data_IF_129470023521
#
_entry.id   IF_129470023521
#
_cell.length_a   1.000
_cell.length_b   1.000
_cell.length_c   1.000
_cell.angle_alpha   90.00
_cell.angle_beta   90.00
_cell.angle_gamma   90.00
#
_symmetry.space_group_name_H-M   'P 1'
#
loop_
_entity.id
_entity.type
_entity.pdbx_description
1 polymer ?
#
# COMPACT_ATOMS: atom_id res chain seq x y z
N UNK A 1 0.15 -12.09 -5.59
CA UNK A 1 1.63 -12.99 -5.35
C UNK A 1 1.49 -13.22 -4.33
N UNK A 2 0.70 -14.39 -3.35
CA UNK A 2 0.28 -14.87 -2.20
C UNK A 2 1.15 -15.71 -0.96
N UNK A 3 2.28 -15.97 -1.90
CA UNK A 3 3.20 -16.88 -0.73
C UNK A 3 3.99 -16.10 -0.53
N UNK A 4 5.07 -16.15 0.98
CA UNK A 4 6.02 -15.12 1.17
C UNK A 4 7.16 -15.56 0.21
N UNK A 5 7.48 -16.72 -0.32
CA UNK A 5 8.32 -17.04 -1.53
C UNK A 5 8.34 -15.78 -2.85
N UNK A 6 7.56 -15.67 -2.93
CA UNK A 6 7.08 -14.44 -3.86
C UNK A 6 7.28 -12.67 -3.79
N UNK A 7 7.09 -12.78 -2.68
CA UNK A 7 6.86 -11.44 -2.39
C UNK A 7 7.70 -10.53 -2.90
N UNK A 8 9.01 -11.02 -3.25
CA UNK A 8 9.75 -10.06 -3.90
C UNK A 8 9.39 -10.06 -5.42
N UNK A 9 8.54 -10.23 -6.07
CA UNK A 9 7.73 -10.09 -7.23
C UNK A 9 6.82 -9.39 -7.24
N UNK A 10 6.35 -8.99 -6.06
CA UNK A 10 5.50 -7.79 -6.03
C UNK A 10 5.98 -6.67 -6.96
N UNK A 11 4.80 -5.87 -7.54
CA UNK A 11 5.54 -4.68 -8.77
C UNK A 11 5.67 -3.07 -7.55
N UNK A 12 5.07 -3.66 -6.17
CA UNK A 12 5.13 -2.02 -5.44
C UNK A 12 6.61 -2.25 -4.25
N UNK A 13 7.65 -1.58 -4.80
CA UNK A 13 9.10 -2.17 -4.08
C UNK A 13 9.40 -0.52 -4.14
N UNK A 14 10.46 -0.02 -3.14
CA UNK A 14 11.05 0.63 -2.77
C UNK A 14 11.73 1.85 -4.19
N UNK A 15 12.36 0.69 -5.27
CA UNK A 15 12.90 1.00 -6.24
C UNK A 15 12.21 1.11 -7.11
N UNK A 16 10.97 0.73 -7.95
CA UNK A 16 9.82 1.10 -8.59
C UNK A 16 9.42 1.72 -8.12
N UNK A 17 9.52 2.39 -6.38
CA UNK A 17 8.29 3.74 -6.28
C UNK A 17 9.13 4.98 -6.61
N UNK A 18 10.04 4.63 -6.19
CA UNK A 18 11.42 6.06 -6.66
C UNK A 18 11.35 5.96 -7.73
N UNK A 19 11.80 5.23 -8.76
CA UNK A 19 11.68 5.28 -10.39
C UNK A 19 10.39 5.93 -11.18
N UNK A 20 9.19 5.74 -10.49
CA UNK A 20 7.94 5.83 -10.62
C UNK A 20 7.86 7.18 -10.45
N UNK A 21 8.27 7.83 -9.13
CA UNK A 21 7.78 9.12 -8.53
C UNK A 21 8.91 10.16 -9.43
N UNK A 22 10.48 9.67 -10.09
CA UNK A 22 10.91 10.10 -10.44
C UNK A 22 10.24 11.19 -11.94
N UNK A 23 9.24 10.05 -12.22
CA UNK A 23 9.06 10.48 -13.99
C UNK A 23 7.51 11.44 -13.63
N UNK A 24 6.73 11.39 -12.18
CA UNK A 24 5.87 12.02 -11.98
C UNK A 24 5.85 13.50 -11.82
N UNK A 25 5.22 13.93 -12.70
CA UNK A 25 5.35 15.71 -12.37
C UNK A 25 4.67 15.86 -10.84
N UNK A 26 5.16 17.25 -10.33
CA UNK A 26 4.41 17.49 -9.42
C UNK A 26 3.07 18.35 -9.43
N UNK A 27 2.45 17.39 -8.16
CA UNK A 27 1.19 17.82 -7.94
C UNK A 27 0.58 16.37 -8.37
N UNK A 28 1.06 15.40 -9.73
CA UNK A 28 0.76 14.28 -9.53
C UNK A 28 0.16 13.40 -8.75
N UNK A 29 -0.43 12.27 -9.11
CA UNK A 29 -0.89 11.27 -8.05
C UNK A 29 -0.64 9.44 -8.49
N UNK A 30 -0.14 8.82 -7.98
CA UNK A 30 -0.29 7.31 -7.22
C UNK A 30 -1.61 7.03 -6.96
N UNK A 31 -2.57 5.73 -8.04
CA UNK A 31 -3.56 5.35 -7.44
C UNK A 31 -3.71 4.22 -7.23
N UNK A 32 -3.60 3.31 -6.59
CA UNK A 32 -3.14 1.50 -6.57
C UNK A 32 -4.41 1.24 -5.60
N UNK A 33 -4.89 -0.08 -6.28
CA UNK A 33 -6.20 -0.74 -5.71
C UNK A 33 -5.53 -2.07 -5.85
N UNK A 34 -5.73 -2.67 -4.79
CA UNK A 34 -6.25 -5.11 -4.68
C UNK A 34 -6.84 -4.98 -3.44
N UNK A 35 -7.35 -6.17 -4.05
CA UNK A 35 -8.05 -7.19 -3.07
C UNK A 35 -7.72 -8.25 -2.12
N UNK A 36 -6.08 -7.39 -2.19
CA UNK A 36 -5.23 -8.79 -0.51
C UNK A 36 -4.78 -7.82 0.22
N UNK A 37 -5.48 -7.73 1.71
CA UNK A 37 -5.40 -6.74 2.82
C UNK A 37 -3.64 -6.91 3.19
N UNK A 38 -2.86 -8.25 3.10
CA UNK A 38 -1.11 -8.25 3.12
C UNK A 38 -0.45 -7.00 2.26
N UNK A 39 -1.10 -7.44 0.71
CA UNK A 39 -0.52 -6.74 0.06
C UNK A 39 -0.44 -5.20 0.10
N UNK A 40 -2.00 -4.75 0.53
CA UNK A 40 -2.48 -3.42 0.98
C UNK A 40 -1.54 -2.98 1.81
N UNK A 41 -1.26 -3.43 3.08
CA UNK A 41 -0.32 -3.06 4.07
C UNK A 41 0.90 -2.72 3.47
N UNK A 42 1.66 -3.84 2.72
CA UNK A 42 2.95 -3.59 2.10
C UNK A 42 2.93 -2.34 1.23
N UNK A 43 1.78 -1.91 0.60
CA UNK A 43 1.90 -0.71 -0.50
C UNK A 43 1.80 0.39 0.88
N UNK A 44 0.90 0.40 1.30
CA UNK A 44 1.10 1.37 2.69
C UNK A 44 2.31 1.61 3.04
N UNK A 45 3.33 0.88 3.49
CA UNK A 45 4.12 0.73 4.35
C UNK A 45 5.34 1.30 3.21
N UNK A 46 5.25 0.83 2.33
CA UNK A 46 6.46 1.53 0.75
C UNK A 46 6.34 2.89 0.66
N UNK A 47 4.75 2.87 0.46
CA UNK A 47 4.39 4.47 -0.50
C UNK A 47 4.47 5.54 1.07
N UNK A 48 4.42 5.25 2.37
CA UNK A 48 4.24 6.17 3.32
C UNK A 48 5.80 6.51 3.44
N UNK A 49 6.82 5.61 3.08
CA UNK A 49 7.97 5.95 4.10
C UNK A 49 8.83 6.64 2.48
N UNK A 50 8.41 6.79 1.32
CA UNK A 50 8.88 7.57 0.63
C UNK A 50 9.04 8.98 0.49
N UNK A 51 9.64 10.20 0.40
CA UNK A 51 9.61 10.96 1.40
C UNK A 51 9.09 12.61 0.39
N UNK A 52 9.00 12.23 -1.05
CA UNK A 52 8.11 13.03 -1.79
C UNK A 52 6.39 12.44 -1.81
N UNK A 53 5.86 11.27 -1.52
CA UNK A 53 4.50 11.25 -1.51
C UNK A 53 3.73 11.59 -0.42
N UNK A 54 2.66 12.23 -0.43
CA UNK A 54 1.74 12.32 0.76
C UNK A 54 0.54 11.32 0.38
N UNK A 55 0.06 11.11 1.68
CA UNK A 55 -0.99 10.10 1.49
C UNK A 55 -2.35 10.93 1.35
N UNK A 56 -3.19 11.00 0.82
CA UNK A 56 -4.33 11.42 0.87
C UNK A 56 -5.87 11.12 1.39
N UNK A 57 -5.37 9.81 2.31
CA UNK A 57 -6.47 9.84 3.30
C UNK A 57 -6.55 10.78 4.45
N UNK A 58 -7.37 10.35 5.21
CA UNK A 58 -7.82 11.29 6.50
C UNK A 58 -7.99 10.24 7.58
N UNK A 59 -7.78 8.58 7.03
CA UNK A 59 -8.14 7.63 8.59
C UNK A 59 -6.60 7.55 8.74
N UNK A 60 -6.43 6.93 10.05
CA UNK A 60 -5.12 6.37 10.50
C UNK A 60 -5.61 4.67 10.79
N UNK A 61 -4.49 3.65 10.15
CA UNK A 61 -4.82 2.64 10.72
C UNK A 61 -3.49 1.76 11.13
N UNK A 62 -4.33 0.43 11.72
CA UNK A 62 -3.05 0.14 12.48
C UNK A 62 -2.96 -1.09 11.68
N UNK A 63 -1.81 -2.28 11.28
CA UNK A 63 -1.13 -2.96 10.31
C UNK A 63 -1.98 -4.48 10.97
N UNK A 64 -2.55 -5.38 10.47
CA UNK A 64 -3.48 -6.00 10.66
C UNK A 64 -2.90 -7.56 9.93
N UNK A 65 -2.55 -7.85 8.90
CA UNK A 65 -2.26 -8.84 8.16
C UNK A 65 -0.65 -8.96 8.04
N UNK A 66 0.26 -7.84 8.35
CA UNK A 66 1.71 -8.07 8.70
C UNK A 66 1.85 -8.52 10.45
N UNK A 67 2.58 -9.74 9.96
CA UNK A 67 2.79 -9.94 11.90
C UNK A 67 3.95 -9.24 12.32
N UNK A 68 3.87 -8.86 13.31
CA UNK A 68 4.66 -8.19 14.54
C UNK A 68 5.97 -9.04 14.81
N UNK A 69 6.94 -8.28 14.91
CA UNK A 69 8.53 -9.57 14.99
C UNK A 69 8.77 -8.33 16.09
N UNK A 70 9.74 -8.70 17.30
CA UNK A 70 10.72 -7.95 17.80
C UNK A 70 12.00 -7.39 17.13
N UNK A 71 12.35 -8.00 15.87
CA UNK A 71 13.08 -8.19 14.60
C UNK A 71 12.81 -7.01 13.47
N UNK A 72 13.65 -6.52 13.17
CA UNK A 72 13.62 -5.79 11.88
C UNK A 72 12.97 -6.55 10.94
N UNK A 73 12.38 -6.15 9.89
CA UNK A 73 11.30 -6.74 8.88
C UNK A 73 11.57 -6.07 7.47
N UNK A 74 11.53 -6.33 6.38
CA UNK A 74 12.09 -6.20 5.01
C UNK A 74 11.07 -6.36 4.35
N UNK A 75 10.37 -5.35 4.01
CA UNK A 75 8.99 -5.26 3.58
C UNK A 75 9.29 -4.50 1.99
N UNK A 76 8.77 -4.91 1.27
CA UNK A 76 8.88 -4.12 0.23
C UNK A 76 10.15 -3.68 -0.33
N UNK A 77 11.51 -4.24 0.28
CA UNK A 77 12.69 -3.41 -0.31
C UNK A 77 13.04 -2.32 1.25
N UNK A 78 12.55 -1.88 1.87
CA UNK A 78 12.05 -1.51 3.28
C UNK A 78 12.96 -1.99 4.52
N UNK A 79 13.43 -1.64 5.18
CA UNK A 79 14.07 -2.35 6.37
C UNK A 79 12.84 -1.43 7.55
N UNK A 80 12.51 -1.92 8.24
CA UNK A 80 10.91 -1.85 8.96
C UNK A 80 11.75 -2.12 10.48
N UNK A 81 11.51 -1.51 12.13
CA UNK A 81 11.57 -1.87 12.93
C UNK A 81 10.20 -2.14 13.85
N UNK A 82 10.40 -2.87 14.63
CA UNK A 82 9.24 -3.29 15.52
C UNK A 82 8.03 -2.11 15.58
N UNK A 83 8.69 -0.65 16.14
CA UNK A 83 8.21 0.35 17.02
C UNK A 83 7.58 1.11 15.50
N UNK A 84 8.16 1.21 14.25
CA UNK A 84 7.79 2.01 13.06
C UNK A 84 6.17 0.99 12.75
N UNK A 85 6.04 -0.75 12.95
CA UNK A 85 5.16 -1.36 12.36
C UNK A 85 4.32 -1.21 13.30
N UNK A 86 4.10 -1.21 14.77
CA UNK A 86 3.46 -1.04 15.75
C UNK A 86 2.52 0.43 15.73
N UNK A 87 3.25 1.25 15.28
CA UNK A 87 2.75 2.56 15.16
C UNK A 87 1.38 2.85 14.33
N UNK A 88 0.40 3.47 14.40
CA UNK A 88 -0.49 4.22 13.17
C UNK A 88 -0.16 4.45 12.13
N UNK A 89 -0.55 4.32 10.90
CA UNK A 89 -0.31 4.75 9.38
C UNK A 89 -0.78 5.89 8.95
N UNK A 90 -1.04 6.31 8.20
CA UNK A 90 -2.04 6.91 7.26
C UNK A 90 -2.58 6.05 6.30
N UNK A 91 -4.06 6.25 6.25
CA UNK A 91 -4.13 4.19 5.60
C UNK A 91 -4.63 4.99 4.23
N UNK A 92 -6.16 4.31 4.27
CA UNK A 92 -6.58 4.24 3.13
C UNK A 92 -7.85 4.95 2.52
N UNK A 93 -8.04 5.09 1.23
CA UNK A 93 -9.02 5.78 0.78
C UNK A 93 -10.20 5.50 0.09
N UNK A 94 -11.50 6.04 0.36
CA UNK A 94 -12.71 5.67 -0.54
C UNK A 94 -12.61 5.22 -1.83
N UNK A 95 -13.12 4.20 -1.81
CA UNK A 95 -12.68 3.91 -3.73
C UNK A 95 -13.27 5.20 -4.40
N UNK A 96 -12.57 6.29 -5.37
CA UNK A 96 -12.91 7.30 -6.54
C UNK A 96 -13.55 6.89 -6.95
N UNK A 97 -14.53 7.98 -7.64
CA UNK A 97 -15.68 7.38 -8.24
C UNK A 97 -15.45 7.47 -9.85
N UNK A 98 -14.39 7.71 -9.97
CA UNK A 98 -13.57 7.65 -11.04
C UNK A 98 -13.10 6.04 -11.82
N UNK A 99 -12.88 5.30 -10.68
CA UNK A 99 -12.46 4.02 -11.03
C UNK A 99 -13.48 3.17 -10.88
N UNK A 100 -13.62 2.32 -11.91
CA UNK A 100 -14.91 1.79 -12.71
C UNK A 100 -14.91 0.75 -11.41
N UNK A 101 -15.85 -0.01 -11.38
CA UNK A 101 -16.16 -1.15 -10.36
C UNK A 101 -15.62 -2.85 -11.81
N UNK A 102 -14.78 -3.37 -11.22
CA UNK A 102 -14.54 -4.56 -12.18
C UNK A 102 -15.28 -5.76 -11.55
N UNK A 103 -15.76 -6.79 -12.45
CA UNK A 103 -16.30 -7.53 -12.38
C UNK A 103 -15.33 -8.33 -11.21
N UNK A 104 -14.07 -8.46 -10.93
CA UNK A 104 -13.27 -9.41 -9.83
C UNK A 104 -14.30 -8.56 -8.64
N UNK A 105 -13.71 -7.59 -8.32
CA UNK A 105 -14.14 -6.80 -7.07
C UNK A 105 -15.74 -6.95 -6.54
N UNK A 106 -16.34 -7.44 -7.77
CA UNK A 106 -18.44 -7.59 -7.10
C UNK A 106 -18.16 -8.90 -6.75
N UNK A 107 -17.01 -9.88 -7.49
CA UNK A 107 -17.17 -11.32 -6.73
C UNK A 107 -16.42 -11.30 -5.76
N UNK A 108 -15.60 -10.74 -5.12
CA UNK A 108 -14.78 -10.50 -4.03
C UNK A 108 -15.21 -10.14 -2.95
N UNK A 109 -16.20 -8.62 -2.68
CA UNK A 109 -17.19 -8.31 -2.50
C UNK A 109 -17.96 -9.48 -1.44
N UNK A 110 -19.14 -10.13 -2.85
CA UNK A 110 -19.84 -11.00 -2.46
C UNK A 110 -19.18 -12.20 -1.59
N UNK A 111 -18.37 -12.46 -1.32
CA UNK A 111 -17.30 -13.23 -0.56
C UNK A 111 -17.08 -12.52 0.63
N UNK A 112 -16.97 -11.16 0.71
CA UNK A 112 -16.72 -10.41 1.67
C UNK A 112 -15.07 -10.03 1.33
N UNK A 113 -14.86 -9.96 0.61
CA UNK A 113 -13.44 -9.55 0.90
C UNK A 113 -13.01 -8.16 0.36
N UNK A 114 -12.46 -7.40 1.21
CA UNK A 114 -12.15 -6.17 1.02
C UNK A 114 -11.72 -5.53 -0.22
N UNK A 115 -11.64 -4.88 -0.25
CA UNK A 115 -11.03 -3.75 -1.63
C UNK A 115 -10.38 -2.89 -0.65
N UNK A 116 -8.85 -2.55 -1.14
CA UNK A 116 -8.13 -1.18 -0.72
C UNK A 116 -7.96 -0.16 -1.71
N UNK A 117 -8.06 0.87 -1.42
CA UNK A 117 -7.52 2.13 -2.20
C UNK A 117 -6.44 2.85 -1.57
N UNK A 118 -5.37 3.42 -2.42
CA UNK A 118 -4.58 3.88 -2.31
C UNK A 118 -4.55 4.94 -2.93
N UNK A 119 -4.09 6.19 -2.30
CA UNK A 119 -3.99 7.91 -3.39
C UNK A 119 -3.14 8.48 -2.48
N UNK A 120 -1.91 8.93 -3.07
CA UNK A 120 -0.60 9.81 -3.03
C UNK A 120 -0.46 10.17 -4.24
N UNK A 121 -0.09 11.82 -3.31
CA UNK A 121 0.15 12.84 -4.35
C UNK A 121 1.91 12.86 -4.09
N UNK A 122 2.38 13.63 -5.32
CA UNK A 122 3.58 13.72 -5.25
C UNK A 122 3.66 15.18 -5.26
N UNK A 123 4.36 15.82 -3.70
CA UNK A 123 5.09 17.38 -3.31
C UNK A 123 5.63 17.90 -4.38
#
# INVERSE_FOLDING_TARGET
WHKKRHHKRRLIQEDFITLLVSRLKSGGYIHLATDWHHYAEQMLLVLNQHPKLENSSKQLVLLEAIELSNAEQEIGGIVFSHEHLAKPHAGYVERPAYRPITKFENRGLKLGHGVWDLLYQKR
#
